data_IF_003916548502
#
_entry.id   IF_003916548502
#
_cell.length_a   1.000
_cell.length_b   1.000
_cell.length_c   1.000
_cell.angle_alpha   90.00
_cell.angle_beta   90.00
_cell.angle_gamma   90.00
#
_symmetry.space_group_name_H-M   'P 1'
#
loop_
_entity.id
_entity.type
_entity.pdbx_description
1 polymer ?
#
# COMPACT_ATOMS: atom_id res chain seq x y z
N UNK A 1 -21.57 18.51 -5.43
CA UNK A 1 -21.20 17.59 -5.92
C UNK A 1 -20.08 16.76 -5.22
N UNK A 2 -22.02 15.49 -5.16
CA UNK A 2 -21.74 14.63 -3.51
C UNK A 2 -20.34 13.68 -4.13
N UNK A 3 -19.27 13.44 -3.22
CA UNK A 3 -18.68 12.27 -3.89
C UNK A 3 -19.10 10.86 -3.35
N UNK A 4 -18.32 9.96 -4.36
CA UNK A 4 -19.24 8.74 -4.33
C UNK A 4 -18.79 7.85 -2.92
N UNK A 5 -17.82 8.81 -2.21
CA UNK A 5 -17.81 8.18 -0.98
C UNK A 5 -18.76 8.04 0.38
N UNK A 6 -19.26 9.47 -0.05
CA UNK A 6 -20.37 10.26 1.15
C UNK A 6 -21.42 9.72 1.00
N UNK A 7 -22.37 8.80 -0.91
CA UNK A 7 -23.55 8.09 -1.09
C UNK A 7 -22.93 6.75 -0.56
N UNK A 8 -21.54 5.96 -0.33
CA UNK A 8 -21.76 4.75 0.20
C UNK A 8 -21.61 5.19 1.79
N UNK A 9 -21.48 6.31 2.81
CA UNK A 9 -21.10 6.39 3.93
C UNK A 9 -22.37 6.47 4.07
N UNK A 10 -23.66 7.46 3.23
CA UNK A 10 -25.07 6.91 3.75
C UNK A 10 -25.71 6.23 3.29
N UNK A 11 -25.55 5.33 2.54
CA UNK A 11 -26.13 3.59 2.09
C UNK A 11 -25.72 2.99 3.55
N UNK A 12 -24.42 2.60 4.17
CA UNK A 12 -24.15 2.48 5.29
C UNK A 12 -24.79 3.01 6.38
N UNK A 13 -25.21 4.26 6.57
CA UNK A 13 -25.56 4.42 7.77
C UNK A 13 -27.10 4.58 7.96
N UNK A 14 -28.09 4.40 6.90
CA UNK A 14 -28.99 4.27 6.94
C UNK A 14 -29.67 2.68 6.85
N UNK A 15 -28.50 1.83 6.96
CA UNK A 15 -28.62 0.63 7.18
C UNK A 15 -29.48 -0.43 5.43
N UNK A 16 -28.89 0.37 4.49
CA UNK A 16 -29.51 0.33 3.09
C UNK A 16 -29.10 -0.91 2.12
N UNK A 17 -28.18 -1.44 2.69
CA UNK A 17 -27.00 -2.64 2.51
C UNK A 17 -27.67 -3.69 2.02
N UNK A 18 -28.89 -4.22 2.96
CA UNK A 18 -29.39 -5.36 2.54
C UNK A 18 -30.72 -5.24 1.27
N UNK A 19 -30.98 -4.12 1.37
CA UNK A 19 -32.17 -3.10 0.11
C UNK A 19 -31.13 -3.07 -1.58
N UNK A 20 -30.43 -3.08 -0.96
CA UNK A 20 -29.14 -2.40 -2.74
C UNK A 20 -28.24 -3.38 -2.39
N UNK A 21 -27.75 -4.48 -2.19
CA UNK A 21 -26.50 -5.20 -2.18
C UNK A 21 -25.76 -5.40 -3.51
N UNK A 22 -26.49 -4.75 -4.71
CA UNK A 22 -25.85 -4.74 -5.74
C UNK A 22 -24.87 -2.95 -6.13
N UNK A 23 -25.57 -2.24 -5.83
CA UNK A 23 -25.03 -1.02 -5.29
C UNK A 23 -23.70 -0.61 -4.78
N UNK A 24 -24.33 -1.25 -3.40
CA UNK A 24 -23.22 -1.29 -2.45
C UNK A 24 -22.09 -1.78 -3.20
N UNK A 25 -22.04 -3.03 -3.23
CA UNK A 25 -20.42 -3.86 -4.12
C UNK A 25 -20.05 -2.82 -5.74
N UNK A 26 -21.18 -2.31 -6.32
CA UNK A 26 -20.81 -1.67 -7.28
C UNK A 26 -19.91 -0.45 -6.65
N UNK A 27 -20.71 0.24 -6.00
CA UNK A 27 -20.05 1.67 -5.53
C UNK A 27 -18.37 1.55 -4.47
N UNK A 28 -18.66 0.34 -3.84
CA UNK A 28 -17.30 -0.35 -3.26
C UNK A 28 -16.21 -0.17 -4.47
N UNK A 29 -16.31 -1.29 -5.72
CA UNK A 29 -15.75 -1.41 -6.66
C UNK A 29 -15.09 -0.47 -7.60
N UNK A 30 -16.55 0.86 -7.27
CA UNK A 30 -16.02 2.02 -8.34
C UNK A 30 -14.65 2.75 -7.66
N UNK A 31 -14.92 2.74 -5.82
CA UNK A 31 -14.20 3.34 -5.01
C UNK A 31 -12.85 2.61 -4.92
N UNK A 32 -12.31 1.08 -5.54
CA UNK A 32 -11.54 0.37 -4.72
C UNK A 32 -10.79 0.77 -6.31
N UNK A 33 -11.35 0.43 -7.89
CA UNK A 33 -10.39 0.48 -9.10
C UNK A 33 -9.78 2.06 -8.75
N UNK A 34 -8.30 1.74 -9.20
CA UNK A 34 -7.81 3.31 -8.97
C UNK A 34 -8.00 4.25 -10.44
N UNK A 35 -9.08 4.70 -10.16
CA UNK A 35 -10.00 5.86 -11.01
C UNK A 35 -8.62 6.58 -11.58
N UNK A 36 -7.66 6.66 -11.34
CA UNK A 36 -6.35 7.53 -11.58
C UNK A 36 -5.45 6.66 -12.25
N UNK A 37 -5.13 6.92 -13.27
CA UNK A 37 -4.05 6.41 -13.93
C UNK A 37 -2.50 6.91 -13.79
N UNK A 38 -2.89 8.32 -12.88
CA UNK A 38 -1.99 8.67 -12.18
C UNK A 38 -1.13 7.96 -10.98
N UNK A 39 -1.91 7.07 -10.36
CA UNK A 39 -1.68 6.76 -9.13
C UNK A 39 -0.83 5.72 -10.02
N UNK A 40 -1.20 4.52 -10.76
CA UNK A 40 -0.23 3.83 -11.33
C UNK A 40 0.79 4.01 -11.80
N UNK A 41 0.81 5.55 -12.69
CA UNK A 41 2.26 6.15 -13.28
C UNK A 41 2.70 6.67 -11.86
N UNK A 42 2.87 6.68 -10.84
CA UNK A 42 2.94 7.59 -9.87
C UNK A 42 4.00 6.26 -9.31
N UNK A 43 3.45 4.91 -9.00
CA UNK A 43 4.37 3.94 -8.54
C UNK A 43 4.93 3.02 -9.36
N UNK A 44 5.26 3.07 -10.87
CA UNK A 44 5.93 2.91 -11.43
C UNK A 44 7.33 3.63 -11.77
N UNK A 45 6.63 5.15 -11.71
CA UNK A 45 8.09 5.83 -11.79
C UNK A 45 8.90 5.72 -10.68
N UNK A 46 8.53 5.53 -9.38
CA UNK A 46 9.14 5.12 -8.14
C UNK A 46 9.85 3.63 -8.53
N UNK A 47 8.96 2.74 -8.77
CA UNK A 47 10.21 1.53 -8.99
C UNK A 47 11.24 2.14 -10.39
N UNK A 48 11.09 2.48 -11.40
CA UNK A 48 11.54 2.92 -12.18
C UNK A 48 13.45 3.49 -11.59
N UNK A 49 12.73 4.49 -10.63
CA UNK A 49 14.08 5.31 -9.98
C UNK A 49 14.79 4.20 -9.13
N UNK A 50 14.09 3.51 -7.99
CA UNK A 50 14.74 2.42 -7.66
C UNK A 50 15.72 1.58 -8.21
N UNK A 51 15.41 0.83 -9.06
CA UNK A 51 15.97 0.55 -10.27
C UNK A 51 17.17 0.97 -10.62
N UNK A 52 16.84 2.36 -11.17
CA UNK A 52 18.06 3.08 -11.81
C UNK A 52 18.77 3.47 -10.73
N UNK A 53 18.81 3.84 -9.41
CA UNK A 53 19.23 4.31 -8.41
C UNK A 53 20.32 3.26 -7.64
N UNK A 54 19.56 1.86 -7.89
CA UNK A 54 20.38 0.69 -7.09
C UNK A 54 21.19 -0.02 -8.33
N UNK A 55 21.34 0.41 -9.59
CA UNK A 55 21.68 0.23 -11.05
C UNK A 55 22.18 -1.40 -10.54
N UNK A 56 21.00 -1.85 -10.24
CA UNK A 56 21.06 -3.70 -9.52
C UNK A 56 20.51 -4.53 -10.33
N UNK A 57 21.11 -5.83 -9.82
CA UNK A 57 20.89 -7.05 -10.56
C UNK A 57 19.88 -7.81 -9.00
N UNK A 58 18.98 -6.46 -8.38
CA UNK A 58 18.20 -7.34 -7.60
C UNK A 58 17.22 -8.26 -7.66
N UNK A 59 16.89 -9.23 -7.11
CA UNK A 59 16.43 -10.07 -6.85
C UNK A 59 14.81 -9.61 -7.32
N UNK A 60 13.97 -10.14 -7.53
CA UNK A 60 12.24 -9.80 -7.70
C UNK A 60 11.85 -9.96 -6.33
N UNK A 61 11.90 -10.50 -5.58
CA UNK A 61 11.62 -10.34 -3.92
C UNK A 61 11.99 -9.29 -2.97
N UNK A 62 13.28 -8.95 -3.09
CA UNK A 62 13.76 -7.66 -2.73
C UNK A 62 13.13 -6.30 -3.28
N UNK A 63 13.30 -6.17 -4.70
CA UNK A 63 12.24 -5.59 -5.57
C UNK A 63 10.95 -5.13 -4.77
N UNK A 64 10.23 -5.98 -5.07
CA UNK A 64 8.65 -5.69 -4.38
C UNK A 64 8.74 -5.10 -3.28
N UNK A 65 9.81 -6.18 -2.49
CA UNK A 65 9.79 -5.69 -1.02
C UNK A 65 9.62 -4.08 -0.68
N UNK A 66 10.62 -3.35 -1.43
CA UNK A 66 11.22 -1.84 -1.42
C UNK A 66 9.72 -1.04 -2.20
N UNK A 67 9.70 -1.90 -3.41
CA UNK A 67 8.66 -1.18 -3.79
C UNK A 67 7.34 -0.75 -3.05
N UNK A 68 7.35 -1.75 -2.07
CA UNK A 68 6.16 -1.92 -1.15
C UNK A 68 6.17 -0.33 -0.20
N UNK A 69 7.47 -0.72 0.57
CA UNK A 69 7.82 0.13 1.36
C UNK A 69 7.73 1.86 0.79
N UNK A 70 7.84 2.06 -0.84
CA UNK A 70 8.04 3.14 -1.13
C UNK A 70 6.88 3.76 -1.97
N UNK A 71 5.58 2.48 -2.14
CA UNK A 71 4.68 3.24 -2.05
C UNK A 71 3.73 3.31 -0.94
N UNK A 72 3.54 2.36 -0.27
CA UNK A 72 3.27 2.78 1.88
C UNK A 72 3.98 3.56 2.68
N UNK A 73 4.54 4.37 2.04
CA UNK A 73 5.65 5.06 2.84
C UNK A 73 5.14 6.10 3.67
N UNK A 74 4.30 6.57 3.85
CA UNK A 74 3.18 6.90 4.94
C UNK A 74 2.95 6.28 6.20
N UNK A 75 2.84 4.91 6.14
CA UNK A 75 2.79 4.00 6.72
C UNK A 75 4.28 3.28 7.30
N UNK A 76 5.29 3.40 6.53
CA UNK A 76 6.03 2.85 6.64
C UNK A 76 7.12 4.03 7.50
N UNK A 77 7.08 5.13 8.02
CA UNK A 77 7.27 6.35 8.09
C UNK A 77 6.47 6.33 9.67
N UNK A 78 5.73 5.59 9.64
CA UNK A 78 5.21 5.28 11.73
C UNK A 78 5.71 3.93 12.41
N UNK A 79 6.52 3.25 11.58
CA UNK A 79 7.06 2.28 11.96
C UNK A 79 7.89 2.88 12.85
N UNK A 80 8.59 2.49 13.88
CA UNK A 80 9.59 3.14 14.84
C UNK A 80 11.44 1.95 14.47
N UNK A 81 11.82 2.99 13.80
CA UNK A 81 13.46 1.85 13.76
C UNK A 81 14.05 1.34 14.74
N UNK A 82 13.68 2.02 15.79
CA UNK A 82 14.22 1.26 16.97
C UNK A 82 13.55 -0.26 17.81
N UNK A 83 12.21 -0.25 17.07
CA UNK A 83 11.26 -1.18 17.59
C UNK A 83 11.90 -2.56 16.18
N UNK A 84 11.96 -1.75 15.32
CA UNK A 84 12.44 -2.69 13.64
C UNK A 84 14.36 -3.79 14.07
N UNK A 85 14.81 -2.65 15.05
CA UNK A 85 16.23 -2.87 15.49
C UNK A 85 16.41 -4.18 16.05
N UNK A 86 15.06 -3.76 17.84
CA UNK A 86 15.61 -4.49 18.41
C UNK A 86 14.36 -6.25 18.26
N UNK A 87 13.53 -6.20 17.12
CA UNK A 87 12.94 -7.03 16.73
C UNK A 87 14.29 -8.00 16.25
N UNK A 88 14.80 -7.51 15.04
CA UNK A 88 15.77 -7.74 13.90
C UNK A 88 17.29 -8.50 14.98
N UNK A 89 17.22 -7.89 16.22
CA UNK A 89 18.46 -8.52 17.08
C UNK A 89 17.90 -9.83 17.84
N UNK A 90 16.24 -9.55 17.92
CA UNK A 90 15.68 -10.52 18.76
C UNK A 90 15.81 -11.97 18.15
N UNK A 91 15.11 -12.16 16.77
CA UNK A 91 15.70 -12.64 15.66
C UNK A 91 17.50 -13.03 15.73
N UNK A 92 17.10 -14.98 15.83
CA UNK A 92 18.40 -15.28 16.05
C UNK A 92 18.88 -15.30 14.56
N UNK A 93 19.90 -14.19 14.80
CA UNK A 93 20.80 -13.34 13.60
C UNK A 93 22.39 -14.53 14.29
N UNK A 94 22.37 -14.91 13.08
CA UNK A 94 23.98 -15.74 13.24
C UNK A 94 25.19 -14.86 13.31
N UNK A 95 25.92 -14.68 14.17
CA UNK A 95 27.05 -13.85 14.42
C UNK A 95 28.02 -14.35 13.64
N UNK A 96 28.11 -13.40 12.82
CA UNK A 96 28.89 -13.10 11.42
C UNK A 96 30.09 -12.67 12.38
N UNK A 97 31.06 -13.73 12.79
CA UNK A 97 32.57 -12.84 13.91
C UNK A 97 33.36 -12.29 12.60
N UNK A 98 34.04 -11.44 12.70
CA UNK A 98 34.39 -10.30 12.00
C UNK A 98 35.49 -10.60 11.93
#
# INVERSE_FOLDING_TARGET
>A
MTAPIDLLKFIHKQNLQDIYPNLEIALRIFLTIPVTTASCERSFSKLKLMKKYLRSTIGQERLTSMAILSIEHEFARQISNDEIIDEFSSLKARKENF
#
